data_IF_167596230936
#
_entry.id   IF_167596230936
#
_cell.length_a   1.000
_cell.length_b   1.000
_cell.length_c   1.000
_cell.angle_alpha   90.00
_cell.angle_beta   90.00
_cell.angle_gamma   90.00
#
_symmetry.space_group_name_H-M   'P 1'
#
loop_
_entity.id
_entity.type
_entity.pdbx_description
1 polymer ?
#
# COMPACT_ATOMS: atom_id res chain seq x y z
N UNK A 1 -3.19 -12.60 33.22
CA UNK A 1 -3.20 -13.14 32.04
C UNK A 1 -3.28 -14.35 31.21
N UNK A 2 -2.51 -15.02 31.55
CA UNK A 2 -2.29 -16.95 31.56
C UNK A 2 -3.09 -18.05 32.06
N UNK A 3 -3.80 -17.91 33.36
CA UNK A 3 -4.43 -18.81 34.06
C UNK A 3 -5.31 -19.45 33.03
N UNK A 4 -6.18 -18.61 32.25
CA UNK A 4 -7.34 -19.50 31.27
C UNK A 4 -6.81 -21.29 30.45
N UNK A 5 -5.77 -20.18 29.38
CA UNK A 5 -4.58 -21.48 29.09
C UNK A 5 -3.76 -22.57 29.73
N UNK A 6 -3.36 -22.31 31.00
CA UNK A 6 -3.05 -23.05 31.84
C UNK A 6 -4.06 -24.22 32.44
N UNK A 7 -5.31 -24.01 32.45
CA UNK A 7 -6.30 -24.51 33.38
C UNK A 7 -7.15 -25.30 31.68
N UNK A 8 -6.73 -25.07 30.25
CA UNK A 8 -7.23 -25.75 29.38
C UNK A 8 -6.04 -27.07 29.19
N UNK A 9 -4.63 -26.81 29.34
CA UNK A 9 -3.64 -27.73 28.95
C UNK A 9 -3.64 -28.80 30.38
N UNK A 10 -3.74 -28.12 31.72
CA UNK A 10 -4.03 -29.39 32.44
C UNK A 10 -5.05 -30.41 32.32
N UNK A 11 -6.14 -30.15 31.48
CA UNK A 11 -7.14 -30.81 31.00
C UNK A 11 -6.79 -31.86 29.82
N UNK A 12 -5.37 -31.52 29.55
CA UNK A 12 -5.15 -32.61 28.33
C UNK A 12 -5.02 -32.14 27.01
N UNK A 13 -5.36 -30.84 26.28
CA UNK A 13 -5.38 -29.62 25.45
C UNK A 13 -4.01 -29.13 24.94
N UNK A 14 -4.01 -29.10 24.03
CA UNK A 14 -2.48 -28.40 23.58
C UNK A 14 -3.15 -27.50 22.95
N UNK A 15 -2.76 -26.17 23.78
CA UNK A 15 -2.94 -24.58 23.45
C UNK A 15 -1.74 -24.06 22.96
N UNK A 16 -2.43 -23.60 21.48
CA UNK A 16 -1.11 -22.09 20.76
C UNK A 16 -1.88 -21.10 20.93
N UNK A 17 -1.12 -20.22 21.69
CA UNK A 17 -1.70 -18.59 21.38
C UNK A 17 -0.77 -17.26 21.70
N UNK A 18 -1.33 -16.16 21.36
CA UNK A 18 -0.57 -14.85 21.45
C UNK A 18 -1.25 -13.99 22.29
N UNK A 19 -0.14 -13.48 23.33
CA UNK A 19 -0.61 -12.58 24.14
C UNK A 19 0.64 -11.56 24.45
N UNK A 20 -0.30 -9.99 24.50
CA UNK A 20 0.67 -9.02 24.99
C UNK A 20 0.85 -8.61 26.19
N UNK A 21 2.35 -8.60 26.45
CA UNK A 21 2.52 -8.34 28.49
C UNK A 21 3.03 -6.91 28.48
N UNK A 22 1.79 -6.30 29.11
CA UNK A 22 1.76 -4.69 29.22
C UNK A 22 2.22 -4.29 30.46
N UNK A 23 3.54 -4.88 30.90
CA UNK A 23 4.22 -4.38 32.30
C UNK A 23 4.74 -3.48 32.57
N UNK A 24 4.27 -1.95 32.60
CA UNK A 24 5.42 -0.50 32.87
C UNK A 24 6.63 0.26 32.28
N UNK A 25 6.62 -0.61 30.72
CA UNK A 25 7.53 0.45 29.88
C UNK A 25 7.77 -0.30 28.58
N UNK A 26 7.61 -1.69 28.40
CA UNK A 26 7.80 -2.22 27.42
C UNK A 26 6.47 -3.77 26.91
N UNK A 27 6.10 -2.99 25.57
CA UNK A 27 4.60 -4.10 25.23
C UNK A 27 6.00 -4.93 24.67
N UNK A 28 5.63 -6.51 25.78
CA UNK A 28 6.14 -7.43 24.63
C UNK A 28 4.89 -8.31 24.49
N UNK A 29 5.08 -8.81 23.02
CA UNK A 29 4.26 -9.80 22.41
C UNK A 29 4.83 -11.10 22.57
N UNK A 30 4.09 -12.17 23.15
CA UNK A 30 5.00 -13.39 23.30
C UNK A 30 3.58 -14.18 22.38
N UNK A 31 4.72 -15.33 20.86
CA UNK A 31 3.56 -16.52 20.72
C UNK A 31 3.96 -17.80 21.45
N UNK A 32 3.19 -18.22 22.38
CA UNK A 32 3.49 -19.31 22.92
C UNK A 32 2.46 -20.32 22.64
N UNK A 33 3.15 -21.41 22.88
CA UNK A 33 2.17 -22.69 23.29
C UNK A 33 2.37 -24.09 24.75
N UNK A 34 1.81 -24.34 25.27
CA UNK A 34 1.02 -25.07 26.19
C UNK A 34 0.69 -26.74 25.87
N UNK A 35 1.94 -27.44 26.14
CA UNK A 35 2.11 -28.49 26.13
C UNK A 35 1.73 -29.40 27.20
N UNK A 36 0.79 -30.73 27.28
CA UNK A 36 0.75 -31.62 28.75
C UNK A 36 1.66 -32.30 28.39
N UNK A 37 2.39 -33.12 29.10
CA UNK A 37 2.95 -33.96 29.44
C UNK A 37 2.29 -35.14 30.69
N UNK A 38 1.86 -36.57 29.82
CA UNK A 38 1.57 -37.50 30.87
C UNK A 38 2.08 -38.44 31.05
N UNK A 39 1.86 -38.51 32.61
CA UNK A 39 2.36 -39.89 33.47
C UNK A 39 0.93 -40.53 33.18
N UNK A 40 0.74 -41.99 32.81
CA UNK A 40 0.03 -42.57 32.01
C UNK A 40 -1.55 -42.08 31.69
N UNK A 41 -2.63 -42.15 32.72
CA UNK A 41 -3.86 -41.02 32.42
C UNK A 41 -3.72 -40.17 32.60
N UNK A 42 -2.51 -39.40 33.43
CA UNK A 42 -2.86 -37.92 34.14
C UNK A 42 -1.73 -37.01 33.55
N UNK A 43 -2.12 -35.58 33.71
CA UNK A 43 -1.18 -34.72 32.94
C UNK A 43 -0.68 -34.42 34.28
N UNK A 44 1.08 -35.36 34.31
CA UNK A 44 1.93 -34.46 35.05
C UNK A 44 2.57 -33.09 35.16
N UNK A 45 2.94 -32.27 34.13
CA UNK A 45 3.29 -31.66 33.90
C UNK A 45 2.77 -30.89 32.50
N UNK A 46 3.16 -29.42 32.35
CA UNK A 46 2.84 -28.98 30.88
C UNK A 46 3.83 -28.07 30.80
N UNK A 47 4.28 -28.23 29.65
CA UNK A 47 5.56 -27.56 28.96
C UNK A 47 4.96 -26.00 28.24
N UNK A 48 5.41 -24.76 28.76
CA UNK A 48 5.30 -24.06 28.48
C UNK A 48 6.69 -23.40 27.36
N UNK A 49 6.11 -23.26 26.10
CA UNK A 49 7.43 -22.65 24.94
C UNK A 49 6.85 -21.01 24.47
N UNK A 50 7.57 -20.39 24.36
CA UNK A 50 6.95 -18.88 24.31
C UNK A 50 8.18 -18.42 23.05
N UNK A 51 7.94 -17.64 21.98
CA UNK A 51 8.43 -17.28 21.18
C UNK A 51 8.70 -15.47 21.32
N UNK A 52 9.74 -14.71 21.76
CA UNK A 52 8.94 -13.27 21.25
C UNK A 52 8.72 -12.93 19.63
N UNK A 53 7.74 -11.96 19.42
CA UNK A 53 7.07 -11.59 18.39
C UNK A 53 6.80 -10.25 18.59
N UNK A 54 7.35 -9.65 19.40
CA UNK A 54 7.04 -7.81 19.90
C UNK A 54 7.89 -7.27 18.82
N UNK A 55 8.93 -7.24 18.13
CA UNK A 55 9.93 -6.77 16.66
C UNK A 55 8.82 -7.20 15.37
N UNK A 56 8.20 -8.36 15.45
CA UNK A 56 7.19 -8.53 14.00
C UNK A 56 6.19 -7.50 14.43
N UNK A 57 5.49 -7.35 15.46
CA UNK A 57 4.03 -6.80 15.51
C UNK A 57 4.56 -5.70 15.66
N UNK A 58 5.59 -4.59 15.95
CA UNK A 58 5.85 -3.45 15.77
C UNK A 58 6.35 -2.90 14.36
N UNK A 59 7.20 -4.06 13.54
CA UNK A 59 7.04 -3.53 12.35
C UNK A 59 5.70 -3.43 11.50
N UNK A 60 5.05 -4.83 11.54
CA UNK A 60 3.86 -5.25 11.11
C UNK A 60 2.78 -3.69 11.16
N UNK A 61 2.64 -3.34 12.59
CA UNK A 61 1.85 -1.72 13.09
C UNK A 61 2.90 -0.59 12.40
N UNK A 62 4.15 -0.66 12.33
CA UNK A 62 4.26 0.75 11.56
C UNK A 62 4.50 0.77 10.26
N UNK A 63 4.28 -0.43 9.67
CA UNK A 63 4.01 -0.77 8.05
C UNK A 63 2.15 -0.21 7.58
N UNK A 64 1.34 -0.93 8.65
CA UNK A 64 0.27 -0.35 8.57
C UNK A 64 -0.11 1.59 8.66
N UNK A 65 0.73 1.79 9.62
CA UNK A 65 0.32 3.34 9.87
C UNK A 65 0.88 3.97 8.82
N UNK A 66 1.94 3.78 8.49
CA UNK A 66 2.59 4.40 7.14
C UNK A 66 1.41 4.21 6.24
N UNK A 67 1.17 3.27 5.57
CA UNK A 67 0.23 2.85 4.40
C UNK A 67 -0.42 3.76 4.61
N UNK A 68 -1.30 3.57 6.28
CA UNK A 68 -2.68 4.37 6.56
C UNK A 68 -2.25 6.26 6.48
N UNK A 69 -0.85 6.83 6.77
CA UNK A 69 -0.38 7.97 6.47
C UNK A 69 -0.54 8.46 4.96
N UNK A 70 0.47 7.22 4.07
CA UNK A 70 0.29 7.78 2.76
C UNK A 70 -1.07 7.82 1.86
N UNK A 71 -2.02 6.86 2.11
CA UNK A 71 -3.18 7.02 1.77
C UNK A 71 -4.21 8.01 1.88
N UNK A 72 -3.95 8.72 2.96
CA UNK A 72 -4.66 10.16 3.60
C UNK A 72 -3.79 10.96 3.13
N UNK A 73 -2.91 10.78 2.91
CA UNK A 73 -1.78 12.04 2.05
C UNK A 73 -2.15 12.29 0.72
N UNK A 74 -2.60 11.00 -0.04
CA UNK A 74 -2.61 11.08 -1.33
C UNK A 74 -4.11 11.56 -1.73
N UNK A 75 -4.77 11.18 -0.90
CA UNK A 75 -6.35 11.58 -0.90
C UNK A 75 -6.61 12.78 -0.84
N UNK A 76 -5.79 13.77 -0.17
CA UNK A 76 -5.89 14.93 0.62
C UNK A 76 -5.06 16.37 -0.84
N UNK A 77 -4.62 15.21 -1.51
CA UNK A 77 -3.51 16.21 -2.33
C UNK A 77 -4.32 17.06 -3.22
N UNK A 78 -4.09 18.13 -3.72
CA UNK A 78 -4.68 18.64 -4.97
C UNK A 78 -4.49 18.75 -6.32
N UNK A 79 -3.41 17.92 -6.41
CA UNK A 79 -2.68 17.30 -7.47
C UNK A 79 -3.30 16.01 -8.15
N UNK A 80 -3.13 15.89 -9.02
CA UNK A 80 -2.99 14.63 -9.58
C UNK A 80 -2.16 13.53 -8.84
N UNK A 81 -2.49 12.02 -8.72
CA UNK A 81 -1.09 11.23 -8.77
C UNK A 81 -1.32 9.86 -9.21
N UNK A 82 -0.88 9.45 -10.00
CA UNK A 82 -0.63 8.21 -10.49
C UNK A 82 0.63 7.61 -9.99
N UNK A 83 0.01 6.30 -10.11
CA UNK A 83 1.06 5.10 -10.27
C UNK A 83 1.57 3.80 -11.47
N UNK A 84 2.33 3.69 -12.14
CA UNK A 84 2.11 3.37 -13.44
C UNK A 84 3.59 2.14 -13.14
N UNK A 85 3.51 0.77 -13.80
CA UNK A 85 4.38 -0.12 -14.15
C UNK A 85 3.69 -0.54 -15.91
N UNK A 86 5.17 -0.11 -16.61
CA UNK A 86 4.85 -0.57 -18.12
C UNK A 86 3.95 0.24 -18.57
N UNK A 87 3.81 1.37 -18.49
CA UNK A 87 2.76 2.30 -19.07
C UNK A 87 1.21 2.02 -18.44
N UNK A 88 1.07 0.72 -17.72
CA UNK A 88 -0.38 0.81 -16.92
C UNK A 88 -0.41 1.44 -15.59
N UNK A 89 -1.84 1.99 -15.61
CA UNK A 89 -1.80 2.54 -13.95
C UNK A 89 -2.05 0.97 -13.28
N UNK A 90 -1.69 1.53 -12.06
CA UNK A 90 -1.90 0.12 -11.01
C UNK A 90 -2.03 1.29 -10.05
N UNK A 91 -2.54 2.64 -9.36
CA UNK A 91 -2.88 3.08 -8.64
C UNK A 91 -2.95 4.81 -8.66
N UNK A 92 -4.37 5.27 -8.31
CA UNK A 92 -4.51 6.78 -8.47
C UNK A 92 -5.05 7.67 -7.47
N UNK A 93 -4.81 8.70 -7.30
CA UNK A 93 -5.30 9.50 -6.33
C UNK A 93 -7.19 9.86 -6.21
N UNK A 94 -8.11 10.45 -5.87
CA UNK A 94 -8.98 10.97 -6.11
C UNK A 94 -8.83 11.99 -6.83
N UNK A 95 -7.55 12.72 -6.66
CA UNK A 95 -7.48 14.71 -7.63
C UNK A 95 -7.22 14.14 -9.10
N UNK A 96 -6.38 12.52 -9.41
CA UNK A 96 -6.73 12.62 -10.98
C UNK A 96 -7.60 12.14 -11.25
N UNK A 97 -8.76 11.69 -11.20
CA UNK A 97 -10.32 11.30 -11.29
C UNK A 97 -10.71 12.46 -11.78
N UNK A 98 -10.81 13.79 -10.82
CA UNK A 98 -10.88 14.79 -11.03
C UNK A 98 -10.34 15.66 -12.24
N UNK A 99 -8.78 16.28 -12.18
CA UNK A 99 -8.74 16.15 -13.30
C UNK A 99 -8.14 15.90 -14.42
N UNK A 100 -8.81 14.48 -14.43
CA UNK A 100 -8.94 13.81 -15.72
C UNK A 100 -10.39 13.87 -16.40
N UNK A 101 -10.99 13.98 -15.68
CA UNK A 101 -13.02 14.27 -15.61
C UNK A 101 -13.67 12.98 -15.80
N UNK A 102 -12.62 12.17 -14.74
CA UNK A 102 -13.78 10.84 -14.09
C UNK A 102 -14.11 10.97 -13.19
N UNK A 103 -15.20 10.07 -13.13
CA UNK A 103 -15.92 10.19 -11.75
C UNK A 103 -15.07 9.27 -10.67
N UNK A 104 -14.51 8.38 -10.45
CA UNK A 104 -13.26 7.51 -9.88
C UNK A 104 -12.37 7.49 -10.30
N UNK A 105 -11.65 7.12 -9.53
CA UNK A 105 -9.74 6.65 -9.74
C UNK A 105 -9.87 5.27 -9.99
N UNK A 106 -10.75 4.70 -9.49
CA UNK A 106 -10.56 3.03 -10.06
C UNK A 106 -11.26 3.16 -11.93
N UNK A 107 -11.35 3.72 -12.63
CA UNK A 107 -11.93 3.92 -13.78
C UNK A 107 -10.22 4.26 -14.31
N UNK A 108 -8.96 4.40 -13.86
CA UNK A 108 -8.13 4.73 -14.65
C UNK A 108 -7.04 3.71 -14.37
N UNK A 109 -7.60 2.68 -13.16
CA UNK A 109 -7.09 1.35 -13.11
C UNK A 109 -6.65 0.52 -14.08
N UNK A 110 -5.36 -0.16 -14.47
CA UNK A 110 -5.27 -1.16 -15.68
C UNK A 110 -5.37 -0.26 -16.88
N UNK A 111 -5.73 1.34 -16.71
CA UNK A 111 -5.49 1.91 -17.96
C UNK A 111 -4.04 2.06 -18.52
N UNK A 112 -3.40 2.09 -19.76
CA UNK A 112 -2.62 3.15 -20.86
C UNK A 112 -2.51 4.62 -20.50
N UNK A 113 -1.25 4.92 -19.46
CA UNK A 113 -1.15 6.24 -19.51
C UNK A 113 -1.12 7.61 -20.65
N UNK A 114 -0.49 6.53 -21.83
CA UNK A 114 -0.48 7.21 -23.12
C UNK A 114 -1.93 7.65 -23.92
N UNK A 115 -2.59 6.86 -23.54
CA UNK A 115 -4.23 7.00 -23.94
C UNK A 115 -5.16 8.08 -23.19
N UNK A 116 -4.62 8.74 -22.36
CA UNK A 116 -5.43 9.81 -21.02
C UNK A 116 -5.16 11.24 -21.69
N UNK A 117 -3.39 11.07 -22.25
CA UNK A 117 -3.13 12.72 -22.69
C UNK A 117 -2.63 12.85 -24.31
N UNK A 118 -2.68 13.59 -24.97
CA UNK A 118 -1.87 14.07 -26.31
C UNK A 118 -1.14 15.26 -26.30
N UNK A 119 0.11 15.11 -27.13
CA UNK A 119 0.91 16.29 -27.34
C UNK A 119 0.02 17.46 -27.95
N UNK A 120 0.65 18.55 -27.19
CA UNK A 120 -0.38 20.35 -27.31
C UNK A 120 0.19 20.27 -28.99
N UNK A 121 1.10 19.99 -29.65
CA UNK A 121 1.57 20.61 -31.00
C UNK A 121 2.43 19.63 -31.49
N UNK A 122 1.80 18.13 -32.31
CA UNK A 122 1.24 18.31 -32.54
C UNK A 122 -0.23 17.71 -31.43
N UNK A 123 -1.73 18.06 -31.75
CA UNK A 123 -2.60 17.30 -31.28
C UNK A 123 -3.08 15.62 -31.40
N UNK A 124 -2.13 15.27 -31.38
CA UNK A 124 -1.84 13.40 -31.36
C UNK A 124 -1.74 13.21 -30.06
N UNK A 125 -2.11 11.55 -30.25
CA UNK A 125 -2.07 10.28 -29.61
C UNK A 125 -0.32 10.44 -29.60
N UNK A 126 0.49 9.90 -28.27
CA UNK A 126 1.68 9.38 -28.20
C UNK A 126 1.96 8.19 -28.82
N UNK A 127 2.96 8.43 -29.85
CA UNK A 127 3.08 7.20 -30.61
C UNK A 127 4.45 6.21 -29.78
N UNK A 128 4.92 6.66 -28.85
CA UNK A 128 5.83 6.22 -27.86
C UNK A 128 5.22 6.24 -26.50
N UNK A 129 5.71 5.40 -25.64
CA UNK A 129 5.03 5.14 -24.28
C UNK A 129 5.36 6.57 -23.68
N UNK A 130 4.33 7.47 -23.11
CA UNK A 130 4.46 8.48 -22.42
C UNK A 130 5.53 8.34 -21.15
N UNK A 131 5.67 7.35 -20.34
CA UNK A 131 6.23 6.89 -19.42
C UNK A 131 8.02 7.20 -19.48
N UNK A 132 8.01 6.90 -21.22
CA UNK A 132 9.71 7.15 -21.36
C UNK A 132 10.12 8.89 -21.53
N UNK A 133 8.69 9.73 -22.00
CA UNK A 133 9.33 10.68 -22.06
C UNK A 133 9.78 11.83 -21.14
N UNK A 134 8.76 11.48 -20.48
CA UNK A 134 8.27 12.28 -19.28
C UNK A 134 10.00 12.23 -17.96
N UNK A 135 10.87 12.85 -18.34
CA UNK A 135 11.57 12.54 -17.63
C UNK A 135 11.78 13.24 -16.30
N UNK A 136 13.05 14.31 -16.21
CA UNK A 136 13.45 14.59 -14.92
C UNK A 136 12.82 16.01 -15.36
N UNK A 137 12.45 16.48 -16.37
CA UNK A 137 11.86 17.71 -16.69
C UNK A 137 10.16 17.95 -16.73
N UNK A 138 9.76 18.86 -16.18
CA UNK A 138 8.44 18.49 -16.65
C UNK A 138 8.41 18.56 -18.05
N UNK A 139 6.84 17.62 -18.45
CA UNK A 139 6.21 17.74 -19.98
C UNK A 139 4.86 17.94 -19.49
N UNK A 140 4.73 19.12 -20.61
CA UNK A 140 3.51 19.59 -20.54
C UNK A 140 2.69 19.30 -21.92
N UNK A 141 1.20 18.69 -21.48
CA UNK A 141 0.39 18.12 -22.45
C UNK A 141 -1.06 18.48 -22.27
N UNK A 142 -1.81 17.66 -23.37
CA UNK A 142 -3.01 17.53 -22.82
C UNK A 142 -3.99 16.65 -22.82
N UNK A 143 -5.34 16.89 -21.98
CA UNK A 143 -5.93 16.10 -21.74
C UNK A 143 -6.79 14.98 -22.61
N UNK A 144 -6.78 13.88 -23.27
CA UNK A 144 -7.14 13.42 -24.60
C UNK A 144 -8.79 13.53 -24.37
N UNK A 145 -9.97 13.07 -25.31
CA UNK A 145 -11.27 13.31 -25.47
C UNK A 145 -11.67 12.22 -24.64
N UNK A 146 -10.97 11.22 -23.79
CA UNK A 146 -11.58 9.96 -23.23
C UNK A 146 -12.15 10.74 -22.10
N UNK A 147 -11.08 11.91 -21.62
CA UNK A 147 -11.10 12.91 -20.69
C UNK A 147 -12.69 13.46 -20.45
N UNK A 148 -13.49 13.64 -21.34
CA UNK A 148 -14.89 14.31 -21.43
C UNK A 148 -14.09 15.47 -21.59
N UNK A 149 -13.28 16.41 -21.52
CA UNK A 149 -12.65 18.07 -21.74
C UNK A 149 -10.80 18.16 -21.63
N UNK A 150 -10.88 18.99 -22.94
CA UNK A 150 -9.84 19.09 -23.06
C UNK A 150 -8.76 20.08 -22.16
N UNK A 151 -7.87 19.40 -21.70
CA UNK A 151 -7.47 20.70 -20.09
C UNK A 151 -6.19 20.50 -20.49
N UNK A 152 -5.06 21.70 -20.27
CA UNK A 152 -3.70 21.71 -20.02
C UNK A 152 -2.87 21.51 -19.02
N UNK A 153 -2.27 20.28 -18.52
CA UNK A 153 -1.76 19.85 -18.06
C UNK A 153 -0.44 19.85 -17.90
N UNK A 154 0.40 19.87 -16.47
CA UNK A 154 1.80 19.37 -16.52
C UNK A 154 2.32 18.15 -15.90
N UNK A 155 2.84 17.24 -16.30
CA UNK A 155 3.20 16.15 -15.86
C UNK A 155 4.96 16.22 -15.85
N UNK A 156 4.80 15.78 -14.16
CA UNK A 156 6.37 15.10 -13.75
C UNK A 156 6.00 13.57 -13.87
N UNK A 157 7.62 13.00 -13.79
CA UNK A 157 7.59 11.53 -13.43
C UNK A 157 8.67 11.42 -12.43
N UNK A 158 8.26 10.92 -11.19
CA UNK A 158 9.85 10.20 -10.65
C UNK A 158 9.80 8.98 -10.59
N UNK A 159 10.80 8.25 -11.47
CA UNK A 159 11.24 6.26 -11.27
C UNK A 159 11.44 6.03 -10.05
N UNK A 160 10.58 4.54 -9.61
CA UNK A 160 11.27 3.81 -8.24
C UNK A 160 10.89 2.36 -8.52
N UNK A 161 12.13 1.85 -7.56
CA UNK A 161 11.92 0.69 -7.72
C UNK A 161 10.83 0.31 -6.49
N UNK A 162 9.51 -0.66 -7.01
CA UNK A 162 8.71 -1.12 -6.11
C UNK A 162 8.89 -2.34 -6.62
N UNK A 163 9.14 -3.39 -5.51
CA UNK A 163 8.95 -4.60 -5.15
C UNK A 163 10.11 -5.79 -6.28
N UNK A 164 10.93 -5.10 -7.03
CA UNK A 164 11.73 -5.34 -8.17
C UNK A 164 11.51 -5.20 -8.90
N UNK A 165 10.09 -4.37 -9.60
CA UNK A 165 9.42 -3.59 -10.37
C UNK A 165 10.08 -2.08 -10.78
N UNK A 166 10.21 -1.81 -11.98
CA UNK A 166 10.70 -0.51 -12.34
C UNK A 166 9.18 -0.04 -12.11
N UNK A 167 8.67 1.10 -11.29
CA UNK A 167 7.53 1.61 -11.36
C UNK A 167 7.49 3.32 -11.68
N UNK A 168 6.80 3.99 -12.22
CA UNK A 168 6.73 5.04 -12.26
C UNK A 168 5.44 5.95 -10.84
N UNK A 169 6.00 7.07 -10.74
CA UNK A 169 5.07 8.18 -9.92
C UNK A 169 4.59 9.43 -11.09
N UNK A 170 3.71 9.18 -11.47
CA UNK A 170 3.48 10.32 -12.51
C UNK A 170 2.47 11.48 -11.96
N UNK A 171 2.99 12.69 -11.67
CA UNK A 171 1.85 14.01 -10.89
C UNK A 171 1.51 14.54 -11.82
N UNK A 172 0.08 14.99 -11.48
CA UNK A 172 -0.78 15.83 -12.93
C UNK A 172 -0.80 17.12 -12.25
N UNK A 173 -0.52 18.23 -12.75
CA UNK A 173 -0.59 19.49 -12.29
C UNK A 173 -1.63 20.41 -13.60
N UNK A 174 -2.36 21.04 -12.89
CA UNK A 174 -3.37 22.20 -13.90
C UNK A 174 -1.58 23.28 -14.29
N UNK A 175 -1.83 23.13 -15.92
CA UNK A 175 -1.20 24.29 -16.37
C UNK A 175 -0.98 25.83 -16.31
N UNK A 176 -2.21 26.11 -15.54
CA UNK A 176 -3.02 27.27 -15.46
C UNK A 176 -2.88 28.00 -14.51
N UNK A 177 -2.97 26.81 -13.72
CA UNK A 177 -2.71 27.65 -12.16
C UNK A 177 -1.87 28.10 -11.51
#
# INVERSE_FOLDING_TARGET
>A
KLAPYYQRAFKGVHVEAEITLDETDLETSLHFSLSPVYEGNEVRFVVFHAVDTSEKQILVRSLEEAENKFAKLTQLLPDGLLLIEDDTIISANPASARLLGLNSPHELLGEELSRLFIDENPKKVFSHRLSTLISDKPFVCLTSARCGFERKVQLHADSMAILGSESQIILIQDADD
#
